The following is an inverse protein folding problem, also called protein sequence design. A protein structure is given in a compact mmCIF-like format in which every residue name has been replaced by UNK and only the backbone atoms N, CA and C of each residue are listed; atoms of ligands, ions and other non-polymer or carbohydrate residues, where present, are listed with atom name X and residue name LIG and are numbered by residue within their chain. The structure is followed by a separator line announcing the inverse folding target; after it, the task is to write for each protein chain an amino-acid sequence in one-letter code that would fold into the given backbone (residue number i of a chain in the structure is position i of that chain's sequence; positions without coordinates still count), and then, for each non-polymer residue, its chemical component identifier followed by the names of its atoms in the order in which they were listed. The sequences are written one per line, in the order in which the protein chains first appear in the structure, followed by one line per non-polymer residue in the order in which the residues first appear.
data_IF_887756824077
#
_entry.id   IF_887756824077
#
_cell.length_a   1.000
_cell.length_b   1.000
_cell.length_c   1.000
_cell.angle_alpha   90.00
_cell.angle_beta   90.00
_cell.angle_gamma   90.00
#
_symmetry.space_group_name_H-M   'P 1'
#
loop_
_entity.id
_entity.type
_entity.pdbx_description
1 polymer ?
#
# COMPACT_ATOMS: atom_id res chain seq x y z
N UNK A 1 -9.26 20.50 32.47
CA UNK A 1 -8.19 20.39 31.35
C UNK A 1 -8.09 21.93 30.68
N UNK A 2 -7.26 22.85 30.75
CA UNK A 2 -7.66 23.82 29.96
C UNK A 2 -7.43 23.19 28.35
N UNK A 3 -8.38 24.81 27.92
CA UNK A 3 -8.60 24.17 26.07
C UNK A 3 -7.19 24.80 25.90
N UNK A 4 -6.67 23.49 24.86
CA UNK A 4 -5.68 24.04 24.15
C UNK A 4 -5.63 24.69 22.84
N UNK A 5 -5.36 26.27 22.81
CA UNK A 5 -5.81 26.88 21.74
C UNK A 5 -4.57 26.33 20.32
N UNK A 6 -5.13 26.48 19.71
CA UNK A 6 -4.77 26.18 17.94
C UNK A 6 -4.07 27.43 17.63
N UNK A 7 -3.08 27.02 17.39
CA UNK A 7 -1.80 27.76 16.63
C UNK A 7 -2.42 28.20 15.36
N UNK A 8 -1.93 29.92 15.27
CA UNK A 8 -2.03 30.46 14.13
C UNK A 8 -1.12 30.32 13.26
N UNK A 9 -1.44 29.98 11.72
CA UNK A 9 -0.54 30.12 10.69
C UNK A 9 0.34 30.78 11.19
N UNK A 10 0.62 32.17 11.64
CA UNK A 10 2.21 32.50 11.85
C UNK A 10 3.05 31.79 12.96
N UNK A 11 2.39 31.39 13.63
CA UNK A 11 3.26 30.60 15.09
C UNK A 11 3.39 29.32 14.36
N UNK A 12 2.59 28.40 13.57
CA UNK A 12 2.74 27.19 12.78
C UNK A 12 3.81 27.62 11.71
N UNK A 13 4.31 28.16 11.31
CA UNK A 13 5.21 28.65 10.50
C UNK A 13 6.46 28.78 11.42
N UNK A 14 6.52 29.68 12.15
CA UNK A 14 7.78 30.45 12.84
C UNK A 14 8.10 28.30 13.66
N UNK A 15 7.06 27.57 14.20
CA UNK A 15 7.58 26.09 14.71
C UNK A 15 8.39 25.30 14.05
N UNK A 16 7.33 25.69 12.78
CA UNK A 16 8.35 24.49 11.05
C UNK A 16 9.66 25.32 10.72
N UNK A 17 9.72 26.65 10.73
CA UNK A 17 10.80 27.47 10.35
C UNK A 17 12.18 26.56 11.24
N UNK A 18 11.68 26.90 12.95
CA UNK A 18 12.75 26.95 13.71
C UNK A 18 13.06 25.23 13.75
N UNK A 19 12.28 24.25 13.68
CA UNK A 19 12.44 22.78 13.27
C UNK A 19 13.12 22.58 11.97
N UNK A 20 12.99 23.64 11.02
CA UNK A 20 13.76 23.11 9.89
C UNK A 20 15.50 23.20 10.26
N UNK A 21 16.05 24.67 11.37
CA UNK A 21 16.90 25.54 11.15
C UNK A 21 18.02 24.76 12.36
N UNK A 22 16.94 24.36 13.56
CA UNK A 22 17.24 24.34 14.87
C UNK A 22 17.32 22.60 15.13
N UNK A 23 16.49 21.63 14.34
CA UNK A 23 16.30 20.26 14.67
C UNK A 23 15.12 20.01 15.92
N UNK A 24 16.41 18.96 16.34
CA UNK A 24 16.02 18.24 17.25
C UNK A 24 16.14 19.00 18.73
N UNK A 25 16.66 20.37 18.84
CA UNK A 25 17.04 21.13 19.76
C UNK A 25 15.43 21.77 20.11
N UNK A 26 15.16 22.51 19.14
CA UNK A 26 13.53 22.84 19.10
C UNK A 26 12.52 22.16 20.12
N UNK A 27 12.64 20.62 20.37
CA UNK A 27 11.82 19.84 20.45
C UNK A 27 12.01 20.07 22.55
N UNK A 28 13.46 20.15 22.85
CA UNK A 28 13.88 20.78 24.37
C UNK A 28 13.33 21.87 24.61
N UNK A 29 12.77 22.96 24.14
CA UNK A 29 12.30 24.24 23.88
C UNK A 29 10.50 24.57 24.59
N UNK A 30 10.54 25.43 25.18
CA UNK A 30 8.74 25.42 25.36
C UNK A 30 7.99 25.24 24.14
N UNK A 31 8.33 25.97 22.97
CA UNK A 31 7.60 26.21 21.96
C UNK A 31 7.89 24.69 21.25
N UNK A 32 8.74 23.69 21.53
CA UNK A 32 8.42 22.37 20.88
C UNK A 32 7.46 21.53 22.00
N UNK A 33 7.28 21.80 23.28
CA UNK A 33 6.46 20.99 23.89
C UNK A 33 5.20 21.35 23.78
N UNK A 34 5.04 22.86 23.56
CA UNK A 34 3.47 23.25 22.82
C UNK A 34 3.46 23.06 21.92
N UNK A 35 3.99 22.43 21.00
CA UNK A 35 3.99 22.14 19.42
C UNK A 35 3.39 20.43 19.76
N UNK A 36 4.11 19.86 20.46
CA UNK A 36 3.88 18.22 21.14
C UNK A 36 2.36 18.59 21.33
N UNK A 37 2.14 19.29 22.28
CA UNK A 37 0.46 19.66 22.47
C UNK A 37 -0.48 19.47 21.87
N UNK A 38 0.30 20.60 20.38
CA UNK A 38 -1.13 20.50 19.45
C UNK A 38 -1.10 19.39 18.25
N UNK A 39 -0.08 18.89 18.45
CA UNK A 39 -0.08 17.05 17.99
C UNK A 39 -0.76 16.36 18.22
N UNK A 40 -1.37 16.18 20.07
CA UNK A 40 -2.37 15.45 20.50
C UNK A 40 -3.70 16.26 20.47
N UNK A 41 -3.75 17.47 20.61
CA UNK A 41 -5.18 18.18 20.88
C UNK A 41 -5.73 18.31 18.97
N UNK A 42 -4.87 18.60 17.80
CA UNK A 42 -5.83 18.71 16.71
C UNK A 42 -5.59 17.36 15.42
N UNK A 43 -4.27 17.05 15.74
CA UNK A 43 -3.92 15.77 14.48
C UNK A 43 -3.70 14.55 15.06
N UNK A 44 -3.37 13.94 16.07
CA UNK A 44 -3.39 12.46 16.63
C UNK A 44 -4.77 11.63 16.11
N UNK A 45 -5.76 12.56 16.83
CA UNK A 45 -7.11 11.72 16.51
C UNK A 45 -7.55 11.59 15.10
N UNK A 46 -7.53 12.73 14.33
CA UNK A 46 -7.72 12.26 13.02
C UNK A 46 -6.96 11.93 12.27
N UNK A 47 -6.00 11.66 12.63
CA UNK A 47 -4.68 10.49 12.14
C UNK A 47 -4.72 9.05 12.38
N UNK A 48 -5.29 8.98 13.41
CA UNK A 48 -5.71 7.34 13.91
C UNK A 48 -7.16 7.22 13.88
N UNK A 49 -8.01 7.83 12.98
CA UNK A 49 -9.18 7.99 12.30
C UNK A 49 -8.98 7.58 10.94
N UNK A 50 -8.45 8.14 10.32
CA UNK A 50 -7.77 7.84 9.03
C UNK A 50 -6.78 6.73 9.09
N UNK A 51 -6.07 6.39 9.59
CA UNK A 51 -5.09 4.81 9.90
C UNK A 51 -6.35 3.79 10.39
N UNK A 52 -7.17 3.74 10.84
CA UNK A 52 -8.17 3.03 11.46
C UNK A 52 -8.56 2.79 9.80
N UNK A 53 -9.39 3.83 8.92
CA UNK A 53 -9.92 3.11 7.63
C UNK A 53 -8.91 2.52 6.50
N UNK A 54 -7.58 2.36 6.86
CA UNK A 54 -6.65 1.72 6.02
C UNK A 54 -6.48 0.23 6.81
N UNK A 55 -7.23 -0.19 7.71
CA UNK A 55 -7.03 -1.32 8.35
C UNK A 55 -5.84 -1.51 9.51
N UNK A 56 -5.27 -0.27 9.74
CA UNK A 56 -4.01 -0.26 10.70
C UNK A 56 -4.55 0.53 12.21
N UNK A 57 -3.77 -0.38 12.93
CA UNK A 57 -3.96 0.49 14.12
C UNK A 57 -2.69 0.88 14.78
N UNK A 58 -2.81 1.97 14.89
CA UNK A 58 -1.41 3.10 15.62
C UNK A 58 -2.10 4.03 16.60
N UNK A 59 -1.49 4.36 17.61
CA UNK A 59 -1.36 4.64 19.31
C UNK A 59 -0.72 5.71 19.03
N UNK A 60 -1.75 6.91 19.95
CA UNK A 60 -1.11 8.23 19.93
C UNK A 60 0.17 9.00 19.72
N UNK A 61 1.43 8.05 20.80
CA UNK A 61 2.48 8.33 20.52
C UNK A 61 3.40 7.92 19.32
N UNK A 62 2.71 6.85 18.69
CA UNK A 62 3.44 6.13 17.46
C UNK A 62 3.10 7.70 16.29
N UNK A 63 2.08 8.07 16.69
CA UNK A 63 1.97 9.16 15.45
C UNK A 63 2.70 10.29 15.72
N UNK A 64 2.98 10.70 17.11
CA UNK A 64 3.62 11.84 17.32
C UNK A 64 5.11 11.41 16.78
N UNK A 65 5.50 10.25 17.45
CA UNK A 65 7.06 9.98 16.64
C UNK A 65 7.29 9.69 15.27
N UNK A 66 5.85 8.94 14.41
CA UNK A 66 6.21 8.99 12.91
C UNK A 66 6.39 10.13 12.60
N UNK A 67 5.61 11.90 12.87
CA UNK A 67 5.52 13.14 12.83
C UNK A 67 6.91 13.64 12.67
N UNK A 68 7.84 13.84 14.36
CA UNK A 68 8.70 13.67 14.76
C UNK A 68 9.97 13.40 13.93
N UNK A 69 9.72 12.25 13.63
CA UNK A 69 10.90 11.59 12.95
C UNK A 69 11.25 12.03 11.14
N UNK A 70 9.98 12.12 11.07
CA UNK A 70 9.62 12.77 9.34
C UNK A 70 10.26 13.98 9.40
N UNK A 71 9.74 15.02 10.19
CA UNK A 71 10.14 16.72 10.49
C UNK A 71 11.36 17.03 10.60
N UNK A 72 12.52 16.08 11.14
CA UNK A 72 13.67 15.32 11.66
C UNK A 72 14.76 15.09 10.50
N UNK A 73 14.03 14.40 9.39
CA UNK A 73 14.98 13.64 8.26
C UNK A 73 15.80 15.11 7.56
N UNK A 74 15.85 16.00 8.10
CA UNK A 74 16.17 17.21 7.20
C UNK A 74 17.78 17.28 7.58
N UNK A 75 18.14 16.55 8.55
CA UNK A 75 19.69 16.29 8.64
C UNK A 75 20.15 15.16 7.62
N UNK A 76 19.73 14.29 7.05
CA UNK A 76 20.21 13.35 6.15
C UNK A 76 20.07 13.67 4.71
N UNK A 77 18.96 15.40 4.18
CA UNK A 77 19.36 15.23 2.96
C UNK A 77 18.33 16.85 3.09
N UNK A 78 19.65 18.43 2.51
CA UNK A 78 18.98 19.09 2.75
C UNK A 78 17.95 19.89 1.68
N UNK A 79 18.08 18.87 0.87
CA UNK A 79 17.13 19.32 -0.69
C UNK A 79 15.99 18.74 -0.06
N UNK A 80 15.44 17.82 0.68
CA UNK A 80 13.87 17.68 0.92
C UNK A 80 14.03 18.02 2.81
N UNK A 81 13.62 18.58 2.58
CA UNK A 81 13.23 19.21 3.54
C UNK A 81 11.48 19.67 4.44
N UNK A 82 10.69 18.83 4.37
CA UNK A 82 9.77 18.68 4.74
C UNK A 82 8.77 19.76 5.64
N UNK A 83 9.75 20.23 6.71
CA UNK A 83 9.37 21.49 7.76
C UNK A 83 9.71 22.78 6.87
N UNK A 84 10.18 22.78 5.87
CA UNK A 84 10.59 24.04 4.53
C UNK A 84 9.84 24.25 4.27
N UNK A 85 8.94 23.16 3.62
CA UNK A 85 7.83 23.44 2.97
C UNK A 85 6.48 23.39 3.29
N UNK A 86 6.13 22.92 4.54
CA UNK A 86 4.78 23.45 5.59
C UNK A 86 5.35 24.43 6.00
N UNK A 87 6.03 25.24 6.74
CA UNK A 87 6.20 26.67 6.48
C UNK A 87 6.43 27.23 5.66
N UNK A 88 6.59 27.77 4.21
CA UNK A 88 6.37 27.74 3.06
C UNK A 88 4.94 28.01 2.94
N UNK A 89 4.30 26.79 2.96
CA UNK A 89 3.00 26.40 2.14
C UNK A 89 1.64 27.61 2.21
N UNK A 90 0.93 27.87 1.42
CA UNK A 90 -0.48 29.05 2.06
C UNK A 90 -0.94 28.64 3.22
N UNK A 91 -1.24 27.41 3.77
CA UNK A 91 -2.08 26.86 4.39
C UNK A 91 -1.09 25.95 5.27
N UNK A 92 -0.46 26.23 6.17
CA UNK A 92 0.76 25.10 6.84
C UNK A 92 0.14 24.48 7.86
N UNK A 93 -1.13 24.56 8.44
CA UNK A 93 -1.67 23.45 9.12
C UNK A 93 -2.31 22.47 8.27
N UNK A 94 -2.92 23.28 6.88
CA UNK A 94 -3.38 21.97 5.82
C UNK A 94 -2.42 21.13 5.42
N UNK A 95 -1.49 21.79 4.86
CA UNK A 95 -0.55 21.08 4.12
C UNK A 95 0.12 19.89 5.03
N UNK A 96 0.30 20.33 6.10
CA UNK A 96 1.15 19.40 7.14
C UNK A 96 0.35 18.31 7.48
N UNK A 97 -1.11 18.41 7.88
CA UNK A 97 -1.69 17.17 7.57
C UNK A 97 -2.18 16.28 6.36
N UNK A 98 -1.56 17.04 5.26
CA UNK A 98 -1.53 16.00 3.93
C UNK A 98 -0.33 15.22 4.02
N UNK A 99 0.32 16.17 4.71
CA UNK A 99 1.85 15.54 4.46
C UNK A 99 2.22 14.61 5.55
N UNK A 100 1.36 14.55 6.78
CA UNK A 100 1.42 13.38 7.88
C UNK A 100 0.61 12.55 7.27
N UNK A 101 -0.40 12.23 6.75
CA UNK A 101 -1.29 11.43 6.47
C UNK A 101 -0.37 10.34 5.37
N UNK A 102 0.50 11.48 4.31
CA UNK A 102 1.31 10.67 3.18
C UNK A 102 2.46 9.67 4.24
N UNK A 103 2.90 10.25 5.16
CA UNK A 103 4.02 9.73 6.34
C UNK A 103 3.72 8.30 6.84
N UNK A 104 2.26 8.36 7.36
CA UNK A 104 1.34 7.24 7.99
C UNK A 104 1.27 6.18 6.74
N UNK A 105 0.91 6.26 5.52
CA UNK A 105 0.82 5.66 4.51
C UNK A 105 2.13 5.09 3.81
N UNK A 106 2.95 5.33 3.96
CA UNK A 106 4.41 5.01 3.50
C UNK A 106 4.87 3.76 5.41
N UNK A 107 4.57 4.29 6.44
CA UNK A 107 4.69 3.34 7.39
C UNK A 107 3.08 1.78 7.25
N UNK A 108 2.15 2.50 6.06
CA UNK A 108 1.30 1.21 6.53
C UNK A 108 1.58 0.18 5.26
N UNK A 109 2.37 0.54 4.46
CA UNK A 109 3.06 -0.65 3.74
C UNK A 109 4.76 -1.12 4.00
N UNK A 110 4.86 -0.93 5.28
CA UNK A 110 6.28 -2.14 6.02
C UNK A 110 5.59 -2.24 7.42
N UNK A 111 4.50 -1.93 7.74
CA UNK A 111 3.94 -2.54 9.12
C UNK A 111 3.17 -3.43 8.98
N UNK A 112 3.19 -4.86 8.70
CA UNK A 112 2.01 -6.26 9.06
C UNK A 112 1.67 -5.39 10.10
N UNK A 113 0.15 -6.00 10.19
CA UNK A 113 -0.50 -5.56 11.03
C UNK A 113 -0.43 -6.51 12.60
N UNK A 114 0.01 -5.85 13.79
CA UNK A 114 0.34 -6.29 14.85
C UNK A 114 -0.62 -8.42 15.09
N UNK A 115 -0.17 -9.25 15.02
CA UNK A 115 -0.98 -10.44 14.88
C UNK A 115 -1.47 -10.67 16.28
N UNK A 116 -1.27 -9.72 17.36
CA UNK A 116 -2.25 -9.64 18.64
C UNK A 116 -3.57 -9.19 18.79
N UNK A 117 -3.55 -8.04 17.45
CA UNK A 117 -4.57 -7.49 16.91
C UNK A 117 -5.74 -8.45 16.30
N UNK A 118 -4.53 -9.65 15.94
CA UNK A 118 -5.84 -11.09 14.70
C UNK A 118 -6.06 -11.86 15.62
N UNK A 119 -6.15 -11.62 16.69
CA UNK A 119 -6.23 -12.56 18.29
C UNK A 119 -7.65 -12.09 18.66
N UNK A 120 -8.78 -12.69 17.79
CA UNK A 120 -10.04 -12.54 18.06
C UNK A 120 -11.11 -11.44 17.33
N UNK A 121 -10.46 -11.83 16.03
CA UNK A 121 -11.42 -11.64 14.69
C UNK A 121 -12.03 -13.43 15.09
N UNK A 122 -12.86 -13.86 15.84
CA UNK A 122 -13.34 -15.02 15.24
C UNK A 122 -13.34 -16.08 14.28
N UNK A 123 -12.17 -16.75 14.28
CA UNK A 123 -11.85 -17.66 13.35
C UNK A 123 -13.55 -18.99 13.51
N UNK A 124 -14.08 -18.34 14.13
CA UNK A 124 -15.71 -18.93 14.73
C UNK A 124 -16.90 -18.33 14.16
N UNK A 125 -16.86 -17.64 12.72
CA UNK A 125 -17.83 -18.01 11.94
C UNK A 125 -17.55 -17.37 10.50
N UNK A 126 -17.31 -18.90 9.61
CA UNK A 126 -17.35 -18.55 8.33
C UNK A 126 -18.56 -19.27 8.25
N UNK A 127 -19.46 -18.31 8.89
CA UNK A 127 -21.15 -18.30 8.35
C UNK A 127 -21.16 -17.61 7.20
N UNK A 128 -21.50 -18.42 6.10
CA UNK A 128 -21.61 -17.88 4.49
C UNK A 128 -23.41 -16.48 4.38
N UNK A 129 -22.81 -16.06 5.52
CA UNK A 129 -24.59 -15.14 5.92
C UNK A 129 -23.38 -13.58 5.86
N UNK A 130 -22.83 -13.03 6.76
CA UNK A 130 -22.48 -11.85 6.23
C UNK A 130 -22.07 -10.89 5.17
N UNK A 131 -22.92 -10.85 4.42
CA UNK A 131 -22.20 -9.87 3.51
C UNK A 131 -22.06 -8.66 4.17
N UNK A 132 -20.80 -8.48 4.24
CA UNK A 132 -20.48 -7.08 4.57
C UNK A 132 -20.43 -6.06 3.71
N UNK A 133 -20.92 -4.81 4.19
CA UNK A 133 -21.21 -3.34 3.85
C UNK A 133 -20.10 -3.08 3.00
N UNK A 134 -18.95 -3.48 2.22
CA UNK A 134 -18.19 -3.19 1.21
C UNK A 134 -18.51 -3.89 -0.04
N UNK A 135 -18.74 -2.54 -0.75
CA UNK A 135 -18.83 -2.47 -1.81
C UNK A 135 -18.19 -3.17 -3.10
N UNK A 136 -16.92 -4.33 -2.32
CA UNK A 136 -16.03 -4.95 -3.16
C UNK A 136 -16.41 -6.14 -2.93
N UNK A 137 -15.89 -6.98 -4.37
CA UNK A 137 -16.18 -8.12 -5.30
C UNK A 137 -15.28 -9.50 -4.11
N UNK A 138 -15.99 -10.25 -3.46
CA UNK A 138 -15.54 -11.79 -2.47
C UNK A 138 -13.93 -11.85 -3.55
N UNK A 139 -13.03 -12.30 -2.85
CA UNK A 139 -11.73 -13.00 -3.22
C UNK A 139 -11.47 -13.91 -4.09
N UNK A 140 -12.53 -14.83 -3.59
CA UNK A 140 -12.92 -16.04 -4.70
C UNK A 140 -13.42 -15.61 -5.90
N UNK A 141 -14.50 -14.42 -5.77
CA UNK A 141 -14.85 -14.11 -7.12
C UNK A 141 -13.35 -13.48 -7.93
N UNK A 142 -12.99 -12.11 -7.35
CA UNK A 142 -11.68 -11.65 -7.58
C UNK A 142 -10.83 -12.74 -8.74
N UNK A 143 -10.42 -14.15 -8.16
CA UNK A 143 -9.78 -14.61 -8.72
C UNK A 143 -10.23 -15.53 -9.63
N UNK A 144 -11.64 -15.83 -9.65
CA UNK A 144 -12.43 -16.33 -11.15
C UNK A 144 -12.34 -15.62 -12.16
N UNK A 145 -13.30 -14.28 -11.34
CA UNK A 145 -13.32 -13.06 -12.55
C UNK A 145 -11.46 -13.21 -13.42
N UNK A 146 -10.93 -13.13 -12.41
CA UNK A 146 -9.40 -12.79 -13.28
C UNK A 146 -8.63 -13.99 -14.10
N UNK A 147 -9.37 -15.29 -13.38
CA UNK A 147 -8.75 -16.35 -14.22
C UNK A 147 -9.62 -16.47 -15.47
N UNK A 148 -10.80 -16.39 -15.23
CA UNK A 148 -11.94 -16.59 -16.62
C UNK A 148 -11.22 -15.73 -17.76
N UNK A 149 -10.97 -14.17 -17.57
CA UNK A 149 -10.12 -13.09 -18.02
C UNK A 149 -8.57 -13.68 -18.99
N UNK A 150 -8.16 -14.24 -17.75
CA UNK A 150 -6.84 -14.44 -18.53
C UNK A 150 -6.98 -15.74 -19.45
N UNK A 151 -7.41 -17.10 -18.89
CA UNK A 151 -7.74 -18.41 -19.42
C UNK A 151 -7.83 -18.32 -20.97
N UNK A 152 -8.89 -17.01 -21.61
CA UNK A 152 -9.32 -16.65 -23.12
C UNK A 152 -8.39 -16.60 -23.73
N UNK A 153 -6.77 -15.86 -23.13
CA UNK A 153 -5.57 -16.14 -23.72
C UNK A 153 -4.40 -17.03 -23.49
N UNK A 154 -4.28 -18.65 -22.98
CA UNK A 154 -3.73 -19.01 -22.15
C UNK A 154 -4.22 -20.35 -22.52
N UNK A 155 -3.21 -20.80 -22.99
CA UNK A 155 -3.41 -22.84 -23.28
C UNK A 155 -4.43 -23.38 -22.38
N UNK A 156 -4.97 -24.50 -22.68
CA UNK A 156 -5.71 -25.55 -21.65
C UNK A 156 -5.42 -26.24 -20.50
N UNK A 157 -3.74 -26.47 -21.14
CA UNK A 157 -2.73 -27.39 -20.19
C UNK A 157 -2.50 -26.13 -19.14
N UNK A 158 -2.58 -24.92 -19.06
CA UNK A 158 -1.92 -24.47 -17.52
C UNK A 158 -3.11 -23.97 -17.13
N UNK A 159 -4.42 -24.08 -17.34
CA UNK A 159 -5.50 -23.51 -16.76
C UNK A 159 -5.28 -23.59 -15.19
N UNK A 160 -5.32 -25.33 -15.20
CA UNK A 160 -5.61 -25.17 -13.24
C UNK A 160 -4.06 -25.17 -12.49
N UNK A 161 -2.64 -24.97 -13.02
CA UNK A 161 -1.91 -24.11 -12.56
C UNK A 161 -1.86 -22.65 -12.21
N UNK A 162 -2.52 -22.12 -13.34
CA UNK A 162 -2.62 -20.49 -13.33
C UNK A 162 -3.45 -20.31 -12.20
N UNK A 163 -4.90 -20.47 -12.60
CA UNK A 163 -5.72 -20.51 -11.36
C UNK A 163 -4.97 -20.75 -9.58
N UNK A 164 -4.29 -21.86 -9.60
CA UNK A 164 -3.78 -21.79 -8.48
C UNK A 164 -2.75 -21.10 -8.10
N UNK A 165 -1.79 -20.49 -8.88
CA UNK A 165 -1.31 -19.31 -8.78
C UNK A 165 -1.65 -17.45 -8.61
N UNK A 166 -2.94 -17.75 -9.03
CA UNK A 166 -3.64 -16.75 -8.95
C UNK A 166 -4.32 -16.41 -7.19
N UNK A 167 -4.68 -17.94 -6.41
CA UNK A 167 -5.29 -18.19 -5.23
C UNK A 167 -4.16 -17.56 -4.41
N UNK A 168 -2.89 -18.31 -4.70
CA UNK A 168 -1.66 -18.26 -4.29
C UNK A 168 -1.09 -16.74 -3.99
N UNK A 169 -1.08 -15.82 -5.29
CA UNK A 169 -1.06 -14.31 -5.14
C UNK A 169 -2.43 -13.24 -4.77
N UNK A 170 -3.38 -14.15 -4.67
CA UNK A 170 -4.30 -13.34 -4.02
C UNK A 170 -4.28 -13.26 -2.01
N UNK A 171 -3.83 -14.51 -2.16
CA UNK A 171 -3.29 -14.63 -0.34
C UNK A 171 -2.43 -14.60 -0.17
N UNK A 172 -1.32 -13.78 -0.98
CA UNK A 172 0.20 -13.46 -0.49
C UNK A 172 0.21 -11.99 -1.33
N UNK A 173 -0.79 -10.97 -0.94
CA UNK A 173 -0.17 -9.87 -0.95
C UNK A 173 0.78 -8.77 -1.45
N UNK A 174 1.85 -8.38 -2.08
CA UNK A 174 3.24 -7.89 -1.71
C UNK A 174 2.61 -7.01 -0.84
N UNK A 175 3.81 -7.60 -0.12
CA UNK A 175 3.96 -6.21 1.66
C UNK A 175 4.47 -4.97 1.00
N UNK A 176 5.13 -4.32 -0.61
CA UNK A 176 5.72 -3.59 -1.02
C UNK A 176 4.82 -2.77 -2.31
N UNK A 177 5.13 -1.72 -2.92
CA UNK A 177 4.53 -1.56 -4.32
C UNK A 177 4.34 -3.09 -5.34
N UNK A 178 5.34 -4.14 -5.58
CA UNK A 178 5.15 -4.96 -6.19
C UNK A 178 6.40 -6.18 -5.69
N UNK A 179 5.43 -7.52 -5.73
CA UNK A 179 6.40 -8.49 -6.05
C UNK A 179 8.04 -8.31 -5.81
N UNK A 180 8.95 -8.79 -4.75
CA UNK A 180 10.33 -8.80 -4.93
C UNK A 180 10.87 -10.22 -5.63
N UNK A 181 12.31 -10.45 -5.08
CA UNK A 181 12.47 -11.50 -6.19
C UNK A 181 12.21 -12.93 -5.32
N UNK A 182 12.22 -12.63 -3.58
CA UNK A 182 12.01 -13.64 -3.10
C UNK A 182 10.13 -14.01 -3.34
N UNK A 183 9.54 -13.07 -2.85
CA UNK A 183 8.30 -13.77 -3.27
C UNK A 183 8.02 -13.74 -4.34
N UNK A 184 8.67 -13.72 -5.74
CA UNK A 184 8.29 -14.50 -7.18
C UNK A 184 9.09 -15.68 -6.81
N UNK A 185 10.53 -16.18 -6.19
CA UNK A 185 10.85 -17.43 -5.59
C UNK A 185 9.43 -18.29 -4.93
N UNK A 186 9.48 -17.44 -4.15
CA UNK A 186 8.34 -18.39 -3.51
C UNK A 186 7.01 -18.63 -4.36
N UNK A 187 6.25 -18.08 -5.30
CA UNK A 187 5.35 -18.30 -6.05
C UNK A 187 5.77 -19.20 -7.00
N UNK A 188 7.25 -19.38 -7.25
CA UNK A 188 7.30 -20.37 -8.14
C UNK A 188 7.48 -21.43 -8.19
N UNK A 189 8.17 -21.79 -6.37
CA UNK A 189 8.00 -22.69 -5.51
C UNK A 189 6.47 -23.48 -5.38
N UNK A 190 5.61 -22.79 -5.48
CA UNK A 190 4.03 -22.86 -5.53
C UNK A 190 3.78 -23.17 -6.46
N UNK A 191 4.12 -23.27 -7.61
CA UNK A 191 3.59 -23.28 -9.39
C UNK A 191 4.98 -24.33 -9.70
N UNK A 192 5.73 -25.12 -9.63
CA UNK A 192 6.85 -25.25 -10.25
C UNK A 192 6.55 -26.00 -11.66
N UNK A 193 5.44 -26.17 -12.30
CA UNK A 193 5.40 -26.37 -13.67
C UNK A 193 5.57 -25.54 -14.55
N UNK A 194 5.27 -24.19 -14.04
CA UNK A 194 5.33 -22.85 -14.93
C UNK A 194 6.54 -22.35 -14.69
N UNK A 195 7.13 -21.46 -15.86
CA UNK A 195 8.67 -21.54 -15.97
C UNK A 195 8.40 -19.86 -15.51
N UNK A 196 9.66 -19.57 -14.89
CA UNK A 196 9.96 -18.23 -13.97
C UNK A 196 9.28 -17.14 -14.93
N UNK A 197 9.29 -16.45 -16.49
CA UNK A 197 8.46 -15.39 -17.60
C UNK A 197 7.38 -15.72 -16.92
N UNK A 198 6.58 -17.09 -16.90
CA UNK A 198 5.69 -17.35 -17.09
C UNK A 198 4.58 -17.13 -15.13
N UNK A 199 5.43 -16.74 -14.05
CA UNK A 199 5.37 -17.18 -12.96
C UNK A 199 4.80 -15.15 -13.02
N UNK A 200 5.93 -14.25 -13.61
CA UNK A 200 5.87 -13.11 -13.78
C UNK A 200 5.28 -12.34 -14.55
N UNK A 201 4.85 -13.58 -15.70
CA UNK A 201 3.85 -12.65 -16.51
C UNK A 201 2.54 -12.75 -15.90
N UNK A 202 2.33 -13.71 -14.74
CA UNK A 202 0.72 -13.90 -14.02
C UNK A 202 0.65 -13.09 -12.82
N UNK A 203 2.07 -12.81 -12.12
CA UNK A 203 1.81 -12.09 -11.38
C UNK A 203 2.06 -10.24 -11.57
N UNK A 204 2.40 -10.37 -12.92
CA UNK A 204 1.84 -8.68 -13.45
C UNK A 204 0.67 -8.40 -13.82
N UNK A 205 -0.10 -9.36 -14.53
CA UNK A 205 -1.57 -9.26 -15.33
C UNK A 205 -2.46 -9.04 -13.59
N UNK A 206 -2.16 -10.33 -13.19
CA UNK A 206 -2.99 -10.13 -11.48
C UNK A 206 -3.07 -8.92 -10.75
N UNK A 207 -1.94 -7.97 -10.69
CA UNK A 207 -1.19 -7.12 -9.45
C UNK A 207 -1.15 -6.04 -10.33
N UNK A 208 -0.90 -5.87 -11.71
CA UNK A 208 -0.27 -4.90 -12.12
C UNK A 208 1.28 -4.73 -12.55
N UNK A 209 1.69 -3.84 -13.35
CA UNK A 209 3.07 -3.64 -13.52
C UNK A 209 3.32 -2.29 -13.25
N UNK A 210 4.62 -2.04 -13.01
CA UNK A 210 5.37 -0.71 -13.17
C UNK A 210 5.42 0.70 -14.04
N UNK A 211 5.02 1.52 -13.90
CA UNK A 211 4.61 2.49 -13.20
C UNK A 211 3.17 2.49 -12.67
N UNK A 212 2.57 2.15 -13.68
CA UNK A 212 0.75 1.96 -13.42
C UNK A 212 0.50 0.25 -13.12
N UNK A 213 0.61 0.26 -11.83
CA UNK A 213 0.17 -0.89 -11.17
C UNK A 213 -1.42 -0.86 -10.78
N UNK A 214 -2.19 0.28 -10.27
CA UNK A 214 -3.68 0.53 -10.14
C UNK A 214 -4.03 0.30 -11.51
N UNK A 215 -3.94 0.58 -12.80
CA UNK A 215 -4.53 0.94 -14.14
C UNK A 215 -4.00 -0.51 -14.75
N UNK A 216 -3.30 -1.49 -14.26
CA UNK A 216 -3.31 -2.67 -15.33
C UNK A 216 -3.43 -3.76 -14.07
N UNK A 217 -3.56 -3.70 -13.29
CA UNK A 217 -4.74 -5.31 -12.18
C UNK A 217 -5.68 -5.21 -12.74
N UNK A 218 -5.85 -6.39 -13.33
CA UNK A 218 -6.85 -7.16 -13.17
C UNK A 218 -8.05 -7.36 -11.50
N UNK A 219 -7.12 -8.10 -11.00
CA UNK A 219 -7.61 -8.48 -9.78
C UNK A 219 -7.72 -7.17 -8.65
N UNK A 220 -7.16 -5.89 -8.93
CA UNK A 220 -7.72 -4.82 -8.03
C UNK A 220 -8.93 -4.35 -8.85
N UNK A 221 -8.77 -3.76 -10.14
CA UNK A 221 -10.17 -3.68 -10.80
C UNK A 221 -11.01 -4.69 -10.31
N UNK A 222 -11.23 -5.82 -10.49
CA UNK A 222 -12.41 -6.79 -10.01
C UNK A 222 -12.66 -7.16 -8.45
N UNK A 223 -11.55 -6.27 -7.99
CA UNK A 223 -12.07 -6.12 -6.66
C UNK A 223 -13.22 -5.04 -5.91
N UNK A 224 -12.99 -3.98 -7.01
CA UNK A 224 -13.52 -2.82 -7.36
C UNK A 224 -15.24 -2.74 -8.30
N UNK A 225 -15.00 -3.53 -8.93
CA UNK A 225 -15.79 -3.88 -9.44
C UNK A 225 -16.07 -5.34 -10.51
N UNK A 226 -16.86 -5.75 -10.40
CA UNK A 226 -17.09 -7.43 -10.48
C UNK A 226 -17.68 -7.40 -12.07
N UNK A 227 -18.68 -6.51 -12.44
CA UNK A 227 -19.33 -6.43 -13.72
C UNK A 227 -18.19 -5.21 -15.13
N UNK A 228 -16.25 -5.22 -14.58
CA UNK A 228 -15.44 -4.82 -15.21
C UNK A 228 -15.74 -5.68 -16.46
N UNK A 229 -15.33 -5.11 -17.93
CA UNK A 229 -14.83 -5.66 -18.91
C UNK A 229 -13.73 -5.16 -19.14
N UNK A 230 -12.91 -5.70 -19.59
CA UNK A 230 -11.25 -5.63 -20.24
C UNK A 230 -11.42 -4.66 -21.31
N UNK A 231 -12.33 -5.17 -22.52
CA UNK A 231 -12.32 -4.27 -23.58
C UNK A 231 -12.76 -2.52 -23.19
N UNK A 232 -13.34 -2.12 -21.91
CA UNK A 232 -14.17 -0.79 -22.00
C UNK A 232 -12.50 -0.14 -21.39
N UNK A 233 -11.57 -0.85 -20.90
CA UNK A 233 -10.38 -0.35 -20.52
C UNK A 233 -8.78 -0.10 -21.60
N UNK A 234 -8.55 0.25 -22.50
CA UNK A 234 -7.63 0.52 -23.25
C UNK A 234 -6.53 -0.15 -22.64
N UNK A 235 -5.71 0.34 -21.36
CA UNK A 235 -5.24 -0.08 -20.74
C UNK A 235 -4.68 -1.57 -20.42
N UNK A 236 -6.13 -2.54 -19.24
CA UNK A 236 -6.27 -3.10 -19.34
C UNK A 236 -6.22 -4.83 -20.41
N UNK A 237 -6.52 -4.23 -21.35
CA UNK A 237 -6.31 -3.95 -23.10
C UNK A 237 -5.04 -4.74 -23.19
N UNK A 238 -4.24 -3.94 -23.35
CA UNK A 238 -2.81 -3.92 -23.56
C UNK A 238 -2.35 -4.41 -22.56
N UNK A 239 -2.23 -4.55 -21.48
CA UNK A 239 -2.32 -5.55 -20.09
C UNK A 239 -2.30 -6.78 -20.42
N UNK A 240 -3.32 -7.26 -21.03
CA UNK A 240 -3.64 -8.61 -21.53
C UNK A 240 -3.11 -9.48 -22.51
N UNK A 241 -2.70 -8.18 -23.23
CA UNK A 241 -1.88 -8.98 -24.66
C UNK A 241 -0.75 -8.94 -24.32
N UNK A 242 0.05 -7.82 -23.18
CA UNK A 242 1.27 -8.39 -23.03
C UNK A 242 1.52 -9.19 -22.22
N UNK A 243 0.68 -9.71 -21.23
CA UNK A 243 0.54 -11.27 -20.64
C UNK A 243 0.24 -12.32 -21.51
N UNK A 244 -0.26 -12.29 -22.62
CA UNK A 244 -0.24 -13.18 -23.18
C UNK A 244 0.79 -13.45 -24.26
N UNK A 245 1.62 -12.62 -24.68
CA UNK A 245 2.91 -12.45 -25.12
C UNK A 245 3.76 -13.10 -24.36
N UNK A 246 4.06 -12.37 -23.48
CA UNK A 246 5.14 -12.83 -22.28
C UNK A 246 4.62 -14.07 -21.86
N UNK A 247 3.59 -14.67 -21.43
CA UNK A 247 3.32 -15.87 -20.91
C UNK A 247 3.88 -17.23 -22.10
N UNK A 248 3.22 -16.94 -23.27
CA UNK A 248 3.95 -17.99 -24.11
C UNK A 248 5.10 -17.83 -24.73
N UNK A 249 5.79 -16.89 -24.53
CA UNK A 249 7.81 -16.55 -25.18
C UNK A 249 8.09 -17.55 -23.92
N UNK A 250 7.43 -17.23 -22.50
CA UNK A 250 8.18 -17.58 -21.26
C UNK A 250 7.51 -19.51 -21.30
N UNK A 251 7.01 -20.49 -22.30
CA UNK A 251 7.29 -21.86 -22.07
C UNK A 251 8.94 -22.03 -22.50
N UNK A 252 9.49 -21.46 -23.48
CA UNK A 252 10.44 -22.02 -23.39
C UNK A 252 11.54 -21.04 -22.50
N UNK A 253 11.29 -21.14 -21.28
CA UNK A 253 12.03 -20.52 -19.97
C UNK A 253 12.49 -21.06 -19.02
N UNK A 254 13.10 -20.66 -18.23
CA UNK A 254 13.83 -21.73 -17.29
C UNK A 254 12.92 -21.68 -16.00
N UNK A 255 12.94 -23.17 -15.48
CA UNK A 255 12.03 -23.43 -14.57
C UNK A 255 13.11 -23.79 -13.02
N UNK A 256 14.67 -23.45 -13.65
CA UNK A 256 15.68 -23.81 -12.35
C UNK A 256 15.90 -22.15 -11.40
N UNK A 257 15.59 -22.08 -10.18
CA UNK A 257 15.05 -21.72 -9.00
C UNK A 257 16.71 -20.98 -9.15
N UNK A 258 18.20 -21.25 -9.71
CA UNK A 258 18.96 -20.66 -9.65
C UNK A 258 18.91 -19.57 -10.26
N UNK A 259 17.99 -19.50 -11.83
CA UNK A 259 18.07 -18.68 -12.46
C UNK A 259 17.08 -16.93 -12.44
N UNK A 260 16.93 -16.96 -11.08
CA UNK A 260 16.25 -15.82 -10.53
C UNK A 260 17.25 -14.70 -10.53
N UNK A 261 18.18 -14.45 -11.17
CA UNK A 261 19.71 -13.48 -10.78
C UNK A 261 18.93 -12.07 -11.40
#
# INVERSE_FOLDING_TARGET
MAEVEKFSDWRTRAIFTEIADHGVDVFESAEGAAFIEQLHAYQVGQLREAARGWGYAICAEEVVQIIITNLLTTRKNPDSCPARYIAAAAEPWAYFHTTAIGWLQKEWGVRGAPLENVGYAEYTNLSATDRDEHDLTPLEDVVNLTFGSIAQVVDPRHHAVVRELLYWIAANPPQRLSYDADDRVAAHRHCPSLTIDQVVAVIKIARGSRPNTTATSLMGQFLLDASFRISDSGSHYRALTAFKNAFRAGEAGSRMLTDWV
#
